data_IF_233698546917
#
_entry.id   IF_233698546917
#
_cell.length_a   1.000
_cell.length_b   1.000
_cell.length_c   1.000
_cell.angle_alpha   90.00
_cell.angle_beta   90.00
_cell.angle_gamma   90.00
#
_symmetry.space_group_name_H-M   'P 1'
#
loop_
_entity.id
_entity.type
_entity.pdbx_description
1 polymer ?
#
# COMPACT_ATOMS: atom_id res chain seq x y z
N UNK A 1 32.52 48.99 -46.14
CA UNK A 1 31.64 47.64 -45.88
C UNK A 1 31.80 47.50 -44.21
N UNK A 2 30.95 47.99 -43.56
CA UNK A 2 30.44 47.75 -41.73
C UNK A 2 29.73 46.67 -41.82
N UNK A 3 30.12 45.47 -40.74
CA UNK A 3 29.26 44.32 -40.40
C UNK A 3 29.64 43.79 -39.16
N UNK A 4 30.14 43.89 -38.22
CA UNK A 4 30.30 43.28 -37.42
C UNK A 4 29.37 42.73 -36.00
N UNK A 5 28.75 41.57 -36.45
CA UNK A 5 27.80 41.30 -35.57
C UNK A 5 27.86 40.79 -34.49
N UNK A 6 27.34 41.39 -33.19
CA UNK A 6 27.99 41.35 -31.76
C UNK A 6 26.96 40.56 -31.45
N UNK A 7 27.46 39.02 -30.98
CA UNK A 7 26.62 37.65 -30.58
C UNK A 7 26.14 37.78 -28.99
N UNK A 8 24.87 38.46 -28.56
CA UNK A 8 24.40 38.32 -27.49
C UNK A 8 24.50 36.70 -26.95
N UNK A 9 25.25 36.38 -25.78
CA UNK A 9 25.21 35.13 -25.15
C UNK A 9 23.37 35.12 -25.04
N UNK A 10 22.55 33.94 -25.59
CA UNK A 10 21.41 33.34 -25.34
C UNK A 10 21.25 33.01 -23.51
N UNK A 11 21.04 33.35 -22.99
CA UNK A 11 20.62 32.87 -21.85
C UNK A 11 20.06 31.74 -21.96
N UNK A 12 20.82 30.59 -21.52
CA UNK A 12 20.11 29.23 -21.29
C UNK A 12 19.64 29.27 -19.93
N UNK A 13 18.37 29.05 -20.11
CA UNK A 13 17.09 28.52 -19.11
C UNK A 13 17.62 27.19 -18.89
N UNK A 14 18.73 27.19 -17.97
CA UNK A 14 18.99 25.87 -17.31
C UNK A 14 17.54 25.49 -16.85
N UNK A 15 16.65 24.46 -17.31
CA UNK A 15 15.07 23.99 -16.98
C UNK A 15 15.98 22.93 -15.84
N UNK A 16 15.97 23.44 -14.63
CA UNK A 16 16.49 22.27 -13.46
C UNK A 16 14.96 21.21 -13.89
N UNK A 17 15.50 20.49 -14.38
CA UNK A 17 14.53 18.80 -14.13
C UNK A 17 15.11 18.27 -13.18
N UNK A 18 14.59 19.09 -12.14
CA UNK A 18 14.80 18.34 -10.63
C UNK A 18 13.26 16.71 -11.54
N UNK A 19 14.00 15.63 -11.49
CA UNK A 19 12.86 14.64 -11.56
C UNK A 19 12.64 14.37 -10.46
N UNK A 20 11.51 14.88 -10.00
CA UNK A 20 10.01 14.65 -8.91
C UNK A 20 10.59 13.40 -8.37
N UNK A 21 10.87 13.19 -7.03
CA UNK A 21 10.95 11.90 -6.36
C UNK A 21 10.05 10.88 -6.81
N UNK A 22 10.16 9.78 -7.12
CA UNK A 22 9.05 9.07 -7.60
C UNK A 22 7.90 8.79 -6.28
N UNK A 23 8.55 8.91 -4.89
CA UNK A 23 7.72 8.61 -3.95
C UNK A 23 6.50 9.93 -3.83
N UNK A 24 6.60 11.01 -4.41
CA UNK A 24 5.97 12.12 -4.55
C UNK A 24 5.39 12.16 -5.75
N UNK A 25 5.45 11.56 -7.05
CA UNK A 25 4.86 11.18 -7.87
C UNK A 25 3.41 10.45 -7.77
N UNK A 26 3.76 9.26 -6.52
CA UNK A 26 2.56 8.77 -6.65
C UNK A 26 1.58 9.13 -5.72
N UNK A 27 2.26 9.78 -4.53
CA UNK A 27 1.35 10.93 -3.77
C UNK A 27 0.52 11.69 -4.74
N UNK A 28 1.48 12.36 -5.77
CA UNK A 28 0.30 13.32 -6.17
C UNK A 28 -0.86 12.43 -7.12
N UNK A 29 0.24 11.47 -8.04
CA UNK A 29 -0.81 10.97 -8.62
C UNK A 29 -2.04 10.48 -7.73
N UNK A 30 -1.47 9.74 -6.92
CA UNK A 30 -3.13 9.07 -5.48
C UNK A 30 -4.13 10.14 -5.02
N UNK A 31 -3.55 11.73 -4.57
CA UNK A 31 -4.24 12.63 -4.53
C UNK A 31 -4.78 13.39 -5.29
N UNK A 32 -4.92 13.48 -6.51
CA UNK A 32 -5.34 13.80 -7.83
C UNK A 32 -6.47 12.81 -7.93
N UNK A 33 -6.51 11.49 -8.32
CA UNK A 33 -7.39 10.26 -8.80
C UNK A 33 -8.37 10.14 -7.04
N UNK A 34 -7.99 11.00 -5.93
CA UNK A 34 -9.17 10.48 -4.74
C UNK A 34 -9.82 11.91 -4.48
N UNK A 35 -9.99 13.00 -4.98
CA UNK A 35 -10.29 14.14 -4.71
C UNK A 35 -10.68 14.74 -7.11
N UNK A 36 -10.45 13.74 -7.83
CA UNK A 36 -10.88 13.93 -9.13
C UNK A 36 -12.40 14.61 -8.80
N UNK A 37 -13.74 13.56 -7.88
CA UNK A 37 -14.83 14.13 -8.20
C UNK A 37 -14.84 15.63 -7.44
N UNK A 38 -14.68 16.07 -6.65
CA UNK A 38 -14.52 17.14 -5.88
C UNK A 38 -14.70 18.68 -6.40
N UNK A 39 -14.51 18.74 -7.70
CA UNK A 39 -14.01 19.68 -8.76
C UNK A 39 -12.68 20.40 -8.38
N UNK A 40 -12.13 21.28 -9.38
CA UNK A 40 -11.03 21.72 -9.53
C UNK A 40 -10.33 22.98 -8.03
N UNK A 41 -11.74 23.44 -7.68
CA UNK A 41 -11.42 24.41 -6.70
C UNK A 41 -11.65 23.80 -5.60
N UNK A 42 -11.60 22.55 -4.94
CA UNK A 42 -11.02 22.02 -3.61
C UNK A 42 -9.95 20.73 -4.49
N UNK A 43 -10.02 20.22 -5.37
CA UNK A 43 -9.08 19.41 -5.76
C UNK A 43 -7.12 20.00 -5.94
N UNK A 44 -7.35 21.13 -5.96
CA UNK A 44 -6.05 21.49 -6.32
C UNK A 44 -5.29 21.82 -5.26
N UNK A 45 -6.29 22.84 -4.15
CA UNK A 45 -5.51 23.01 -2.79
C UNK A 45 -5.42 21.93 -1.92
N UNK A 46 -6.20 21.10 -2.06
CA UNK A 46 -6.17 19.46 -1.03
C UNK A 46 -4.84 18.82 -1.63
N UNK A 47 -4.72 18.52 -3.13
CA UNK A 47 -3.27 18.21 -3.78
C UNK A 47 -2.32 18.57 -3.44
N UNK A 48 -2.17 19.79 -3.69
CA UNK A 48 -0.55 20.44 -3.31
C UNK A 48 -0.37 20.75 -1.53
N UNK A 49 -1.72 20.53 -1.06
CA UNK A 49 -1.64 20.54 1.00
C UNK A 49 -0.85 18.92 1.06
N UNK A 50 -1.54 18.09 0.26
CA UNK A 50 -0.79 16.48 0.52
C UNK A 50 0.43 16.62 -0.38
N UNK A 51 0.94 17.13 -1.35
CA UNK A 51 2.26 16.86 -1.68
C UNK A 51 3.29 17.68 -0.99
N UNK A 52 2.86 18.68 -0.23
CA UNK A 52 3.55 19.61 0.74
C UNK A 52 3.98 19.25 2.00
N UNK A 53 3.12 18.15 2.65
CA UNK A 53 2.99 17.06 3.51
C UNK A 53 3.86 16.24 3.40
N UNK A 54 3.36 15.38 2.28
CA UNK A 54 4.82 14.29 1.46
C UNK A 54 6.09 15.00 1.84
N UNK A 55 6.36 16.31 0.99
CA UNK A 55 7.84 16.43 0.98
C UNK A 55 8.51 16.80 2.50
N UNK A 56 7.30 17.24 3.40
CA UNK A 56 7.94 17.18 4.53
C UNK A 56 8.36 15.86 5.29
N UNK A 57 7.82 14.98 5.23
CA UNK A 57 7.74 13.58 5.75
C UNK A 57 8.57 12.88 5.07
N UNK A 58 9.44 12.96 3.70
CA UNK A 58 10.24 12.60 2.75
C UNK A 58 11.56 12.68 3.70
N UNK A 59 11.52 14.14 3.34
CA UNK A 59 12.46 15.29 4.08
C UNK A 59 12.69 15.18 5.62
N UNK A 60 12.26 14.70 6.34
CA UNK A 60 12.24 14.26 7.66
C UNK A 60 12.79 12.70 7.89
N UNK A 61 12.85 11.49 6.84
CA UNK A 61 12.57 10.59 6.62
C UNK A 61 11.59 9.84 7.95
N UNK A 62 10.58 10.49 7.77
CA UNK A 62 8.94 9.99 8.67
C UNK A 62 8.25 9.39 8.02
N UNK A 63 8.96 8.05 8.02
CA UNK A 63 8.00 6.69 6.97
C UNK A 63 6.75 6.46 7.33
N UNK A 64 6.29 6.25 8.93
CA UNK A 64 5.33 6.14 9.26
C UNK A 64 3.87 7.23 9.02
N UNK A 65 4.70 8.25 8.75
CA UNK A 65 3.70 8.97 8.73
C UNK A 65 3.33 9.18 6.95
N UNK A 66 4.47 9.45 6.32
CA UNK A 66 4.12 9.34 5.15
C UNK A 66 3.05 8.14 4.65
N UNK A 67 3.39 6.90 5.15
CA UNK A 67 2.55 5.52 5.14
C UNK A 67 0.96 6.02 5.41
N UNK A 68 0.86 7.12 6.95
CA UNK A 68 -0.77 7.62 7.15
C UNK A 68 -0.93 8.12 6.28
N UNK A 69 -0.50 9.17 5.67
CA UNK A 69 -0.82 10.09 4.48
C UNK A 69 -1.46 9.61 3.10
N UNK A 70 -0.52 8.63 3.02
CA UNK A 70 -1.01 8.05 1.48
C UNK A 70 -1.58 6.93 1.05
N UNK A 71 -2.36 5.86 2.77
CA UNK A 71 -3.25 5.33 3.26
C UNK A 71 -4.82 6.11 3.42
N UNK A 72 -4.22 7.27 3.34
CA UNK A 72 -5.49 7.95 4.19
C UNK A 72 -6.26 8.30 2.34
N UNK A 73 -5.06 8.70 1.23
CA UNK A 73 -5.43 9.03 -0.18
C UNK A 73 -6.35 7.81 -0.60
N UNK A 74 -5.61 6.75 -0.06
CA UNK A 74 -5.74 5.36 -0.77
C UNK A 74 -7.42 5.13 -0.44
N UNK A 75 -7.90 5.10 0.85
CA UNK A 75 -8.87 4.56 1.54
C UNK A 75 -10.05 6.13 0.95
N UNK A 76 -10.28 6.89 0.47
CA UNK A 76 -11.16 7.19 -0.71
C UNK A 76 -11.25 6.82 -1.66
N UNK A 77 -9.89 5.83 -1.97
CA UNK A 77 -10.15 5.71 -3.74
C UNK A 77 -11.02 4.22 -3.72
N UNK A 78 -10.63 3.59 -2.14
CA UNK A 78 -11.67 2.43 -1.77
C UNK A 78 -12.76 2.65 -1.51
N UNK A 79 -13.04 3.85 -1.28
CA UNK A 79 -14.65 4.00 -0.90
C UNK A 79 -15.39 4.53 -2.46
N UNK A 80 -14.85 5.28 -3.38
CA UNK A 80 -14.96 5.77 -4.18
C UNK A 80 -15.70 4.83 -5.35
N UNK A 81 -17.25 4.92 -5.56
CA UNK A 81 -17.83 4.47 -6.52
C UNK A 81 -17.28 3.90 -8.17
N UNK A 82 -16.82 5.19 -8.52
CA UNK A 82 -16.04 5.52 -9.78
C UNK A 82 -14.81 4.73 -9.95
N UNK A 83 -14.57 3.60 -8.83
CA UNK A 83 -12.93 2.86 -8.77
C UNK A 83 -12.95 1.70 -9.68
N UNK A 84 -13.72 1.03 -10.58
CA UNK A 84 -13.65 -0.23 -11.05
C UNK A 84 -12.47 0.18 -11.98
N UNK A 85 -12.51 1.41 -13.20
CA UNK A 85 -11.82 1.50 -13.98
C UNK A 85 -10.17 1.70 -13.36
N UNK A 86 -9.92 2.12 -12.25
CA UNK A 86 -8.70 2.68 -11.26
C UNK A 86 -8.14 1.34 -10.47
N UNK A 87 -8.56 0.16 -11.08
CA UNK A 87 -8.49 -0.86 -9.66
C UNK A 87 -6.46 -1.09 -9.51
N UNK A 88 -6.26 -1.03 -11.47
CA UNK A 88 -4.89 -1.35 -11.55
C UNK A 88 -3.54 -0.35 -10.59
N UNK A 89 -4.65 0.74 -10.55
CA UNK A 89 -3.81 2.22 -10.43
C UNK A 89 -3.38 1.84 -8.28
N UNK A 90 -4.71 1.14 -8.47
CA UNK A 90 -5.35 1.20 -6.84
C UNK A 90 -4.00 0.00 -6.12
N UNK A 91 -3.67 -0.91 -6.98
CA UNK A 91 -3.44 -1.85 -6.94
C UNK A 91 -1.44 -1.55 -6.83
N UNK A 92 -1.29 -0.57 -7.80
CA UNK A 92 -0.12 0.25 -7.65
C UNK A 92 0.47 0.82 -6.42
N UNK A 93 -0.59 1.90 -6.33
CA UNK A 93 -0.16 2.45 -5.31
C UNK A 93 -0.34 1.44 -4.07
N UNK A 94 -1.32 0.66 -3.72
CA UNK A 94 -1.28 -0.01 -2.32
C UNK A 94 0.47 -0.60 -2.53
N UNK A 95 0.52 -1.17 -2.86
CA UNK A 95 2.17 -1.77 -3.34
C UNK A 95 3.53 -0.68 -3.36
N UNK A 96 3.18 0.51 -3.70
CA UNK A 96 4.25 1.31 -3.29
C UNK A 96 3.79 2.16 -2.10
N UNK A 97 2.98 1.57 -1.43
CA UNK A 97 2.71 2.29 0.35
C UNK A 97 3.40 0.71 1.29
N UNK A 98 3.28 -0.24 0.63
CA UNK A 98 3.78 -1.55 1.03
C UNK A 98 5.55 -1.46 0.83
N UNK A 99 5.96 -0.91 0.03
CA UNK A 99 7.93 -0.49 -0.21
C UNK A 99 8.02 0.66 1.04
N UNK A 100 6.92 1.37 1.55
CA UNK A 100 7.65 2.13 2.60
C UNK A 100 8.40 1.37 3.51
N UNK A 101 7.75 0.10 3.78
CA UNK A 101 8.42 -1.16 4.75
C UNK A 101 10.20 -0.99 4.65
N UNK A 102 10.57 -1.14 3.37
CA UNK A 102 11.88 -1.30 3.03
C UNK A 102 12.88 -0.01 3.44
N UNK A 103 11.96 1.61 3.76
CA UNK A 103 12.64 2.96 3.60
C UNK A 103 13.10 2.57 5.67
N UNK A 104 12.67 1.56 5.83
CA UNK A 104 12.31 2.12 7.42
C UNK A 104 14.10 2.27 8.06
N UNK A 105 14.21 2.81 9.11
CA UNK A 105 15.34 2.81 9.67
C UNK A 105 16.08 1.61 10.77
N UNK A 106 14.73 0.93 11.14
CA UNK A 106 14.33 -0.48 11.72
C UNK A 106 13.60 -1.41 11.62
N UNK A 107 13.67 -2.07 12.22
CA UNK A 107 12.44 -3.36 11.86
C UNK A 107 11.16 -3.24 13.17
N UNK A 108 11.21 -2.25 14.08
CA UNK A 108 10.24 -2.02 14.76
C UNK A 108 9.75 -0.90 14.17
N UNK A 109 10.10 0.00 13.44
CA UNK A 109 9.48 0.86 12.36
C UNK A 109 8.89 0.12 11.56
N UNK A 110 9.44 -0.92 10.37
CA UNK A 110 9.25 -1.46 9.64
C UNK A 110 7.81 -2.13 9.46
N UNK A 111 7.61 -2.71 11.00
CA UNK A 111 6.80 -2.97 11.72
C UNK A 111 5.43 -2.17 12.37
N UNK A 112 5.88 -1.33 12.91
CA UNK A 112 4.70 -0.73 12.87
C UNK A 112 4.05 0.02 11.66
N UNK A 113 5.01 0.32 10.47
CA UNK A 113 4.15 0.68 9.28
C UNK A 113 3.62 -0.31 8.29
N UNK A 114 4.04 -1.93 8.97
CA UNK A 114 3.15 -3.23 8.28
C UNK A 114 2.09 -2.72 9.17
N UNK A 115 2.15 -2.94 10.59
CA UNK A 115 0.81 -3.12 11.48
C UNK A 115 -0.40 -1.86 10.84
N UNK A 116 0.36 -0.84 10.29
CA UNK A 116 -0.75 0.38 9.76
C UNK A 116 -1.25 -0.13 8.57
N UNK A 117 -0.42 -0.65 7.51
CA UNK A 117 -0.92 -0.64 6.52
C UNK A 117 -2.06 -2.43 6.68
N UNK A 118 -1.25 -3.21 7.59
CA UNK A 118 -3.02 -4.34 7.90
C UNK A 118 -3.99 -3.70 8.73
N UNK A 119 -4.00 -2.91 9.49
CA UNK A 119 -5.15 -2.26 10.22
C UNK A 119 -5.53 -1.92 8.86
N UNK A 120 -5.32 -0.64 8.16
CA UNK A 120 -6.36 -0.03 6.96
C UNK A 120 -6.87 -1.29 5.97
N UNK A 121 -6.39 -2.46 5.72
CA UNK A 121 -6.47 -3.34 4.32
C UNK A 121 -7.82 -3.99 5.43
N UNK A 122 -7.47 -4.47 6.76
CA UNK A 122 -8.45 -5.06 7.20
C UNK A 122 -10.23 -4.62 7.86
N UNK A 123 -9.74 -3.15 8.10
CA UNK A 123 -11.18 -2.38 8.43
C UNK A 123 -11.60 -2.02 7.21
N UNK A 124 -11.49 -2.39 6.06
CA UNK A 124 -12.41 -2.23 4.92
C UNK A 124 -13.77 -2.80 5.04
N UNK A 125 -14.99 -2.92 4.53
CA UNK A 125 -16.06 -3.69 4.39
C UNK A 125 -15.53 -4.78 3.81
N UNK A 126 -16.44 -5.97 4.23
CA UNK A 126 -15.70 -7.47 3.49
C UNK A 126 -16.11 -7.41 2.13
N UNK A 127 -17.20 -6.71 1.67
CA UNK A 127 -17.74 -6.58 0.29
C UNK A 127 -16.35 -6.24 -0.52
N UNK A 128 -15.75 -5.16 0.15
CA UNK A 128 -15.00 -4.14 -1.20
C UNK A 128 -13.70 -5.04 -1.06
N UNK A 129 -13.61 -5.59 -2.52
CA UNK A 129 -12.36 -6.06 -3.17
C UNK A 129 -11.00 -6.76 -1.99
N UNK A 130 -11.90 -7.84 -1.93
CA UNK A 130 -11.14 -8.73 -0.96
C UNK A 130 -9.86 -9.41 -1.49
N UNK A 131 -9.97 -9.77 -2.50
CA UNK A 131 -9.07 -10.50 -3.51
C UNK A 131 -7.84 -9.48 -3.88
N UNK A 132 -7.91 -8.25 -3.99
CA UNK A 132 -6.60 -7.10 -3.87
C UNK A 132 -6.19 -6.87 -2.58
N UNK A 133 -6.81 -7.15 -1.54
CA UNK A 133 -6.28 -6.76 -0.41
C UNK A 133 -5.49 -7.71 0.62
N UNK A 134 -6.04 -9.08 -0.15
CA UNK A 134 -4.99 -10.48 0.44
C UNK A 134 -3.91 -10.43 -0.27
N UNK A 135 -4.35 -9.77 -2.01
CA UNK A 135 -2.56 -10.10 -2.62
C UNK A 135 -1.87 -8.76 -2.36
N UNK A 136 -2.01 -7.96 -1.65
CA UNK A 136 -1.39 -6.87 -1.09
C UNK A 136 -0.80 -7.10 -0.06
N UNK A 137 -1.67 -7.71 1.12
CA UNK A 137 -0.99 -8.45 1.79
C UNK A 137 -0.01 -9.52 1.89
N UNK A 138 0.51 -10.13 0.69
CA UNK A 138 0.89 -10.84 0.63
C UNK A 138 2.68 -10.39 -0.07
N UNK A 139 2.50 -8.64 -0.98
CA UNK A 139 3.29 -8.42 -1.42
C UNK A 139 3.86 -7.76 0.06
N UNK A 140 3.40 -6.86 1.41
CA UNK A 140 3.89 -6.25 2.10
C UNK A 140 4.26 -8.10 3.07
N UNK A 141 3.98 -9.17 3.40
CA UNK A 141 4.54 -10.01 3.36
C UNK A 141 5.85 -10.73 3.03
N UNK A 142 6.55 -10.17 1.84
CA UNK A 142 7.14 -10.67 0.70
C UNK A 142 7.96 -9.47 1.10
N UNK A 143 7.96 -8.57 1.86
CA UNK A 143 9.07 -6.90 1.46
C UNK A 143 9.35 -6.95 3.34
N UNK A 144 8.95 -7.84 4.30
CA UNK A 144 9.28 -7.57 5.26
C UNK A 144 10.24 -8.83 5.97
N UNK A 145 11.57 -8.03 6.87
CA UNK A 145 12.33 -8.92 7.40
C UNK A 145 11.62 -9.65 8.31
N UNK A 146 11.08 -9.47 9.55
CA UNK A 146 10.88 -9.84 10.61
C UNK A 146 9.57 -10.98 10.45
N UNK A 147 10.17 -11.89 11.16
CA UNK A 147 9.72 -13.68 10.76
C UNK A 147 8.01 -13.56 11.50
N UNK A 148 8.41 -12.30 12.59
CA UNK A 148 6.86 -12.42 13.31
C UNK A 148 5.55 -11.21 13.00
N UNK A 149 6.96 -10.53 12.08
CA UNK A 149 5.85 -9.28 11.07
C UNK A 149 5.02 -10.67 9.86
N UNK A 150 6.25 -11.28 9.00
CA UNK A 150 5.19 -11.86 8.84
C UNK A 150 4.28 -13.14 8.43
N UNK A 151 4.07 -13.76 10.15
CA UNK A 151 2.91 -14.09 10.72
C UNK A 151 1.91 -13.36 10.82
N UNK A 152 2.40 -12.06 11.29
CA UNK A 152 0.84 -11.01 11.71
C UNK A 152 0.48 -11.18 10.35
N UNK A 153 1.24 -10.51 9.42
CA UNK A 153 0.41 -10.17 7.85
C UNK A 153 -0.25 -11.32 7.34
N UNK A 154 0.07 -12.55 7.32
CA UNK A 154 -0.69 -13.28 7.09
C UNK A 154 -1.67 -13.93 7.53
N UNK A 155 -1.87 -13.61 8.86
CA UNK A 155 -3.04 -13.80 9.49
C UNK A 155 -4.08 -13.17 9.30
N UNK A 156 -3.79 -11.32 9.09
CA UNK A 156 -4.82 -10.38 8.69
C UNK A 156 -5.20 -10.75 7.26
N UNK A 157 -4.54 -11.30 6.18
CA UNK A 157 -4.95 -12.05 4.78
C UNK A 157 -5.64 -13.06 4.85
N UNK A 158 -5.76 -13.87 6.19
CA UNK A 158 -6.93 -14.78 6.65
C UNK A 158 -7.79 -14.23 6.92
N UNK A 159 -7.82 -13.75 7.50
CA UNK A 159 -8.80 -12.85 8.46
C UNK A 159 -9.99 -12.08 7.41
N UNK A 160 -9.34 -10.92 6.46
CA UNK A 160 -9.74 -11.21 4.89
C UNK A 160 -10.47 -11.76 4.07
N UNK A 161 -9.70 -13.17 4.07
CA UNK A 161 -10.10 -14.32 3.17
C UNK A 161 -11.76 -14.69 4.15
N UNK A 162 -11.93 -14.54 5.21
CA UNK A 162 -12.84 -15.18 5.89
C UNK A 162 -14.44 -14.43 6.28
N UNK A 163 -13.67 -12.97 6.28
CA UNK A 163 -15.27 -12.14 6.22
C UNK A 163 -15.46 -12.11 4.60
N UNK A 164 -15.02 -12.52 3.57
CA UNK A 164 -15.14 -12.15 2.12
C UNK A 164 -16.41 -13.38 1.90
N UNK A 165 -17.30 -12.79 0.67
CA UNK A 165 -18.23 -13.44 0.82
C UNK A 165 -17.83 -13.70 -0.88
N UNK A 166 -18.33 -15.57 -0.64
CA UNK A 166 -17.73 -16.27 -1.65
C UNK A 166 -16.53 -16.99 -2.16
N UNK A 167 -16.33 -17.53 -2.67
CA UNK A 167 -15.03 -18.49 -3.49
C UNK A 167 -13.84 -17.85 -3.60
N UNK A 168 -14.02 -16.49 -4.28
CA UNK A 168 -12.14 -15.93 -5.16
C UNK A 168 -11.49 -15.34 -3.70
N UNK A 169 -11.54 -14.92 -2.49
CA UNK A 169 -10.42 -14.67 -1.99
C UNK A 169 -9.74 -15.77 -1.05
N UNK A 170 -11.11 -16.85 -0.80
CA UNK A 170 -10.79 -18.36 -0.20
C UNK A 170 -9.36 -18.87 -1.45
N UNK A 171 -9.74 -18.62 -2.74
CA UNK A 171 -8.77 -19.40 -3.51
C UNK A 171 -7.58 -19.17 -3.48
N UNK A 172 -7.39 -17.52 -3.01
CA UNK A 172 -6.06 -16.90 -3.16
C UNK A 172 -5.38 -17.19 -2.32
N UNK A 173 -6.16 -17.65 -0.71
CA UNK A 173 -4.77 -18.29 0.72
C UNK A 173 -5.27 -19.93 0.74
N UNK A 174 -5.91 -20.61 -0.42
CA UNK A 174 -6.11 -22.28 -0.31
C UNK A 174 -4.68 -22.69 -0.62
N UNK A 175 -4.48 -22.18 -2.07
CA UNK A 175 -2.98 -23.07 -2.18
C UNK A 175 -1.72 -22.80 -1.50
N UNK A 176 -1.67 -22.48 -0.41
CA UNK A 176 -0.80 -21.74 0.76
C UNK A 176 -1.04 -22.85 1.73
N UNK A 177 -1.92 -23.15 2.09
CA UNK A 177 -2.65 -24.30 3.15
C UNK A 177 -1.30 -25.28 3.13
N UNK A 178 -1.02 -25.91 1.84
CA UNK A 178 -0.11 -26.98 2.32
C UNK A 178 1.24 -26.68 2.31
N UNK A 179 1.57 -25.41 3.20
CA UNK A 179 3.02 -25.30 3.37
C UNK A 179 2.70 -24.45 4.32
N UNK A 180 1.40 -24.86 5.23
CA UNK A 180 1.43 -24.25 6.70
C UNK A 180 2.20 -24.35 7.51
N UNK A 181 2.50 -25.63 7.84
CA UNK A 181 2.98 -26.31 8.92
C UNK A 181 5.01 -26.08 8.74
N UNK A 182 5.15 -25.55 7.61
CA UNK A 182 6.79 -25.45 7.30
C UNK A 182 6.82 -23.75 7.24
N UNK A 183 5.72 -22.99 7.47
CA UNK A 183 5.90 -21.93 7.66
C UNK A 183 5.31 -21.61 9.10
N UNK A 184 4.89 -22.07 9.76
CA UNK A 184 4.63 -22.33 11.27
C UNK A 184 6.09 -22.24 12.09
N UNK A 185 6.78 -23.19 11.34
CA UNK A 185 7.95 -23.69 11.93
C UNK A 185 9.12 -22.51 11.79
N UNK A 186 8.88 -21.97 10.36
CA UNK A 186 9.18 -20.91 9.97
C UNK A 186 9.53 -19.64 11.09
N UNK A 187 8.02 -19.58 10.99
CA UNK A 187 7.79 -18.21 11.84
C UNK A 187 8.08 -18.53 13.13
N UNK A 188 8.10 -19.78 13.81
CA UNK A 188 8.15 -19.82 15.38
C UNK A 188 7.74 -19.15 16.00
N UNK A 189 6.01 -19.19 16.15
CA UNK A 189 4.87 -19.02 16.60
C UNK A 189 4.75 -19.82 17.61
N UNK A 190 4.08 -19.21 18.88
CA UNK A 190 3.85 -20.31 20.25
C UNK A 190 2.41 -21.17 19.40
N UNK A 191 2.14 -21.88 20.45
CA UNK A 191 1.00 -23.05 20.90
C UNK A 191 -0.35 -21.89 20.50
N UNK A 192 -0.22 -21.32 21.47
CA UNK A 192 -1.75 -20.66 21.04
C UNK A 192 -1.70 -19.90 19.84
N UNK A 193 -1.08 -19.17 19.51
CA UNK A 193 -0.83 -18.73 17.68
C UNK A 193 -1.09 -19.73 16.82
N UNK A 194 -0.82 -20.87 17.03
CA UNK A 194 -0.93 -21.90 16.06
C UNK A 194 -2.07 -22.15 15.89
N UNK A 195 -2.60 -22.52 17.18
CA UNK A 195 -4.10 -23.06 17.23
C UNK A 195 -4.95 -22.19 16.66
N UNK A 196 -5.28 -20.94 17.06
CA UNK A 196 -5.86 -19.76 15.96
C UNK A 196 -5.49 -19.54 14.74
N UNK A 197 -4.42 -19.99 13.66
CA UNK A 197 -4.23 -20.19 13.11
C UNK A 197 -4.42 -21.22 12.65
N UNK A 198 -4.46 -22.92 12.72
CA UNK A 198 -4.89 -23.39 11.80
C UNK A 198 -7.00 -23.38 12.46
N UNK A 199 -7.46 -23.09 13.09
CA UNK A 199 -8.67 -22.91 13.33
C UNK A 199 -9.49 -21.80 12.37
N UNK A 200 -8.59 -20.72 11.72
CA UNK A 200 -9.32 -20.17 10.63
C UNK A 200 -8.72 -20.57 9.49
N UNK A 201 -8.18 -21.06 8.92
CA UNK A 201 -7.78 -22.31 8.12
C UNK A 201 -8.79 -23.17 7.94
N UNK A 202 -9.32 -23.77 9.18
CA UNK A 202 -10.27 -24.75 8.93
C UNK A 202 -11.69 -24.28 8.79
N UNK A 203 -12.24 -23.07 9.13
CA UNK A 203 -13.06 -22.30 8.84
C UNK A 203 -13.22 -21.92 7.12
N UNK A 204 -12.35 -20.89 6.50
CA UNK A 204 -12.01 -20.91 5.51
C UNK A 204 -12.08 -22.52 4.37
N UNK A 205 -11.75 -22.65 4.64
CA UNK A 205 -11.58 -24.15 3.99
C UNK A 205 -13.14 -25.10 4.24
N UNK A 206 -13.87 -25.06 5.07
CA UNK A 206 -15.75 -25.37 4.67
C UNK A 206 -16.23 -24.37 4.62
N UNK A 207 -15.96 -23.20 4.76
CA UNK A 207 -16.95 -22.21 3.75
C UNK A 207 -16.74 -22.12 2.02
N UNK A 208 -15.26 -22.57 1.77
CA UNK A 208 -14.81 -23.18 0.30
C UNK A 208 -15.45 -24.03 -0.28
N UNK A 209 -15.87 -25.03 0.88
CA UNK A 209 -16.63 -26.40 0.12
C UNK A 209 -17.79 -26.65 0.12
N UNK A 210 -18.66 -25.56 0.91
CA UNK A 210 -19.80 -25.21 0.79
C UNK A 210 -19.90 -24.78 -0.55
#
# INVERSE_FOLDING_TARGET
GGGGREKNPSMATIVNTTEEEPMLAVVRSTAQLAWADAGPEVADPEVARLCAEAQQHLLAGRWLDMATLMLASADLLLLSPSAPDKAADLECILTVICNLVTMAGSEDEALEIAKLICAKLTHQPPADKPTLRIKVLFSLYNLLPSLSGKAMVYRKALEVAAAAAGKAAADCVVPTFKNIDAFVAYWGIGKPEQRELFLAITRILKDHKG
#
